data_IF_906257117003
#
_entry.id   IF_906257117003
#
_cell.length_a   1.000
_cell.length_b   1.000
_cell.length_c   1.000
_cell.angle_alpha   90.00
_cell.angle_beta   90.00
_cell.angle_gamma   90.00
#
_symmetry.space_group_name_H-M   'P 1'
#
loop_
_entity.id
_entity.type
_entity.pdbx_description
1 polymer ?
#
# COMPACT_ATOMS: atom_id res chain seq x y z
N UNK A 1 15.64 0.33 9.50
CA UNK A 1 14.17 0.12 8.88
C UNK A 1 13.73 -0.17 7.98
N UNK A 2 13.14 -0.90 6.90
CA UNK A 2 12.46 -0.97 5.31
C UNK A 2 10.39 -0.52 5.86
N UNK A 3 10.04 0.36 5.19
CA UNK A 3 8.69 0.48 4.66
C UNK A 3 8.80 0.01 3.30
N UNK A 4 7.73 -0.88 3.07
CA UNK A 4 6.59 -1.23 1.68
C UNK A 4 5.51 -0.45 2.03
N UNK A 5 5.31 0.84 1.28
CA UNK A 5 4.03 1.37 1.25
C UNK A 5 3.25 1.50 -0.37
N UNK A 6 3.31 0.09 -0.96
CA UNK A 6 2.63 -0.06 -2.04
C UNK A 6 1.53 0.12 -2.28
N UNK A 7 0.74 -0.02 -0.89
CA UNK A 7 -1.17 0.24 -1.01
C UNK A 7 -1.66 1.04 -0.47
N UNK A 8 -0.39 2.14 0.03
CA UNK A 8 -0.70 3.26 0.63
C UNK A 8 -0.02 4.56 0.09
N UNK A 9 0.69 4.36 -1.06
CA UNK A 9 1.30 5.20 -1.36
C UNK A 9 0.79 6.30 -1.95
N UNK A 10 -0.66 6.13 -2.48
CA UNK A 10 -1.34 7.88 -2.60
C UNK A 10 -2.09 8.19 -1.35
N UNK A 11 -2.35 7.49 -0.21
CA UNK A 11 -2.79 7.99 0.31
C UNK A 11 -1.23 9.21 1.27
N UNK A 12 -0.31 8.43 1.39
CA UNK A 12 0.99 8.74 1.68
C UNK A 12 0.60 10.39 1.33
N UNK A 13 0.91 10.34 -0.05
CA UNK A 13 0.99 11.13 -1.13
C UNK A 13 0.19 12.37 -1.04
N UNK A 14 -0.87 12.37 -0.25
CA UNK A 14 -1.97 13.52 -0.39
C UNK A 14 -1.55 13.53 1.04
N UNK A 15 -1.11 12.94 1.74
CA UNK A 15 -0.86 13.56 3.27
C UNK A 15 -2.00 13.10 4.39
N UNK A 16 -2.66 12.09 3.72
CA UNK A 16 -4.16 11.55 4.55
C UNK A 16 -4.26 10.58 5.64
N UNK A 17 -2.94 9.92 5.65
CA UNK A 17 -2.09 9.54 6.54
C UNK A 17 -0.83 9.50 7.33
N UNK A 18 -0.53 9.03 7.94
CA UNK A 18 1.03 8.98 8.48
C UNK A 18 1.85 8.45 7.83
N UNK A 19 3.19 9.15 7.67
CA UNK A 19 4.10 8.84 6.60
C UNK A 19 5.20 8.09 7.12
N UNK A 20 5.89 7.00 6.58
CA UNK A 20 6.62 6.07 6.91
C UNK A 20 8.22 6.92 6.83
N UNK A 21 7.92 7.74 5.79
CA UNK A 21 9.63 8.48 5.88
C UNK A 21 10.02 9.14 7.43
N UNK A 22 9.40 9.55 8.10
CA UNK A 22 10.38 10.19 9.36
C UNK A 22 10.97 8.84 9.97
N UNK A 23 10.59 7.69 10.17
CA UNK A 23 11.20 6.71 10.95
C UNK A 23 12.30 5.92 9.91
N UNK A 24 11.61 5.69 8.66
CA UNK A 24 12.39 4.39 7.64
C UNK A 24 13.52 5.34 7.10
N UNK A 25 14.43 4.31 6.94
CA UNK A 25 15.84 3.99 6.04
C UNK A 25 15.63 4.48 4.86
N UNK A 26 14.99 3.36 4.19
CA UNK A 26 14.71 2.87 2.72
C UNK A 26 13.09 2.36 2.85
N UNK A 27 12.22 3.15 1.78
CA UNK A 27 10.43 2.73 1.61
C UNK A 27 10.39 2.55 0.08
N UNK A 28 10.29 1.57 -0.32
CA UNK A 28 9.63 0.98 -1.32
C UNK A 28 8.11 0.96 -1.62
N UNK A 29 7.90 0.86 -2.96
CA UNK A 29 6.41 1.30 -3.36
C UNK A 29 6.34 0.92 -4.73
N UNK A 30 5.10 0.56 -4.88
CA UNK A 30 4.40 -0.22 -6.35
C UNK A 30 3.80 1.55 -6.53
N UNK A 31 3.64 1.98 -8.23
CA UNK A 31 3.01 3.26 -8.54
C UNK A 31 1.72 3.06 -9.15
N UNK A 32 1.32 1.89 -9.06
CA UNK A 32 -0.56 1.82 -9.80
C UNK A 32 -1.21 1.50 -8.91
N UNK A 33 -0.65 1.29 -8.00
CA UNK A 33 -1.97 0.99 -6.48
C UNK A 33 -2.88 2.37 -5.96
N UNK A 34 -2.93 3.03 -4.99
CA UNK A 34 -3.32 3.96 -4.39
C UNK A 34 -2.68 5.02 -5.43
N UNK A 35 -1.75 5.33 -5.75
CA UNK A 35 -1.06 6.32 -6.72
C UNK A 35 -1.23 6.32 -7.72
N UNK A 36 -2.28 5.52 -8.57
CA UNK A 36 -2.79 5.50 -9.89
C UNK A 36 -1.87 6.05 -10.78
N UNK A 37 -0.62 5.46 -10.98
CA UNK A 37 -0.17 5.52 -12.22
C UNK A 37 0.34 3.75 -12.62
N UNK A 38 1.12 4.18 -13.94
CA UNK A 38 1.46 2.56 -14.73
C UNK A 38 1.82 1.63 -13.61
N UNK A 39 2.21 0.14 -14.29
CA UNK A 39 3.11 -0.22 -13.38
C UNK A 39 4.91 -0.12 -13.52
N UNK A 40 5.10 0.33 -11.90
CA UNK A 40 6.49 0.44 -12.18
C UNK A 40 6.46 0.02 -10.17
N UNK A 41 8.06 0.32 -10.09
CA UNK A 41 8.54 0.65 -8.78
C UNK A 41 9.32 1.72 -8.76
N UNK A 42 9.22 2.47 -6.96
CA UNK A 42 10.31 2.85 -6.64
C UNK A 42 10.79 2.31 -5.04
N UNK A 43 12.32 2.99 -5.40
CA UNK A 43 12.88 2.87 -4.11
C UNK A 43 13.24 4.05 -3.15
N UNK A 44 12.90 4.67 -2.34
CA UNK A 44 13.22 5.89 -1.75
C UNK A 44 14.53 5.20 -0.94
N UNK A 45 15.49 6.13 -0.49
CA UNK A 45 16.54 6.02 0.69
C UNK A 45 16.88 7.39 1.15
N UNK A 46 17.42 7.25 2.45
CA UNK A 46 17.72 8.32 2.94
C UNK A 46 19.49 8.12 2.33
N UNK A 47 19.62 9.90 2.49
CA UNK A 47 21.11 10.17 2.24
C UNK A 47 21.61 11.09 3.24
N UNK A 48 22.99 11.79 3.40
CA UNK A 48 23.49 12.16 4.25
C UNK A 48 24.05 11.77 5.69
N UNK A 49 24.09 12.59 6.63
CA UNK A 49 24.24 11.91 7.95
C UNK A 49 23.21 10.77 8.61
N UNK A 50 23.63 9.55 9.18
CA UNK A 50 22.80 9.05 9.84
C UNK A 50 23.18 9.21 11.17
N UNK A 51 24.39 9.52 11.49
CA UNK A 51 24.15 9.54 13.51
C UNK A 51 25.50 10.28 13.60
N UNK A 52 25.20 11.02 14.63
CA UNK A 52 26.82 11.32 15.04
C UNK A 52 27.18 10.56 16.70
N UNK A 53 28.23 10.62 16.41
CA UNK A 53 28.76 9.88 17.70
C UNK A 53 29.32 10.81 18.82
N UNK A 54 28.53 10.21 20.18
CA UNK A 54 28.31 11.75 20.94
C UNK A 54 29.72 11.91 21.70
N UNK A 55 30.65 10.82 21.77
CA UNK A 55 31.91 10.97 22.57
C UNK A 55 32.82 11.37 21.73
N UNK A 56 32.64 11.15 19.86
CA UNK A 56 33.92 11.66 19.15
C UNK A 56 33.47 13.03 18.21
N UNK A 57 31.99 13.27 18.23
CA UNK A 57 31.71 14.09 17.29
C UNK A 57 31.76 13.65 15.74
N UNK A 58 31.99 12.35 15.66
CA UNK A 58 32.62 12.01 14.42
C UNK A 58 30.78 11.33 13.60
N UNK A 59 30.81 11.92 12.75
CA UNK A 59 29.70 11.27 11.44
C UNK A 59 29.71 9.95 10.82
N UNK A 60 28.99 9.86 10.69
CA UNK A 60 28.26 8.52 10.29
C UNK A 60 27.59 9.12 8.90
N UNK A 61 27.94 8.55 7.79
CA UNK A 61 27.15 9.06 6.45
C UNK A 61 25.95 7.67 6.36
N UNK A 62 25.42 7.74 5.91
CA UNK A 62 24.40 6.64 4.79
C UNK A 62 25.18 6.48 3.62
N UNK A 63 25.26 5.16 3.41
CA UNK A 63 25.89 4.60 2.12
C UNK A 63 24.54 3.96 1.31
N UNK A 64 23.31 4.46 1.51
CA UNK A 64 22.59 3.29 0.83
C UNK A 64 22.14 3.74 -0.41
N UNK A 65 22.45 5.07 -1.24
CA UNK A 65 22.21 5.56 -2.29
C UNK A 65 23.38 4.71 -3.39
N UNK A 66 24.52 4.65 -3.43
CA UNK A 66 25.68 3.40 -4.09
C UNK A 66 24.98 2.02 -4.42
N UNK A 67 24.42 1.78 -3.47
CA UNK A 67 24.12 -0.06 -3.03
C UNK A 67 22.93 -0.12 -3.52
N UNK A 68 22.02 0.34 -3.65
CA UNK A 68 20.82 0.59 -4.46
C UNK A 68 20.63 0.86 -5.62
N UNK A 69 21.09 1.85 -5.88
CA UNK A 69 21.89 2.38 -7.74
C UNK A 69 22.28 0.74 -8.27
N UNK A 70 23.27 0.68 -7.40
CA UNK A 70 24.42 -0.81 -8.48
C UNK A 70 23.20 -1.90 -8.18
N UNK A 71 22.49 -2.36 -7.44
CA UNK A 71 22.01 -3.24 -6.97
C UNK A 71 20.63 -3.61 -8.20
N UNK A 72 20.17 -2.45 -8.69
CA UNK A 72 19.33 -2.66 -9.51
C UNK A 72 19.70 -2.81 -10.94
N UNK A 73 20.94 -1.77 -11.15
CA UNK A 73 21.66 -2.24 -12.38
C UNK A 73 23.00 -1.38 -11.73
N UNK A 74 24.54 -2.44 -12.13
CA UNK A 74 24.09 -3.49 -13.25
C UNK A 74 23.18 -4.82 -12.57
N UNK A 75 23.08 -4.85 -11.06
CA UNK A 75 22.61 -6.32 -10.35
C UNK A 75 21.81 -6.97 -10.68
N UNK A 76 20.72 -6.85 -10.96
CA UNK A 76 19.33 -7.34 -11.17
C UNK A 76 18.39 -6.84 -12.39
N UNK A 77 18.92 -6.06 -12.82
CA UNK A 77 18.55 -5.17 -13.99
C UNK A 77 18.80 -4.69 -15.26
N UNK A 78 19.00 -4.93 -16.60
CA UNK A 78 19.17 -4.49 -17.23
C UNK A 78 18.79 -3.22 -18.13
N UNK A 79 18.55 -2.75 -19.68
CA UNK A 79 18.14 -1.29 -19.76
C UNK A 79 16.69 -0.71 -18.96
N UNK A 80 16.46 0.37 -19.02
CA UNK A 80 15.12 0.97 -18.46
C UNK A 80 13.70 1.06 -19.08
N UNK A 81 12.73 1.03 -18.46
CA UNK A 81 11.75 0.62 -19.05
C UNK A 81 11.34 2.43 -19.11
N UNK A 82 11.83 3.44 -20.22
CA UNK A 82 11.76 4.67 -20.21
C UNK A 82 9.88 5.28 -20.27
N UNK A 83 9.35 4.67 -20.94
CA UNK A 83 8.17 4.36 -21.60
C UNK A 83 7.31 4.67 -20.01
N UNK A 84 7.83 3.86 -19.43
CA UNK A 84 6.96 3.56 -17.75
C UNK A 84 7.46 4.45 -17.17
N UNK A 85 8.75 4.85 -17.08
CA UNK A 85 8.82 6.50 -16.38
C UNK A 85 8.63 7.61 -16.68
N UNK A 86 8.25 7.63 -17.48
CA UNK A 86 7.47 8.50 -18.22
C UNK A 86 6.09 8.71 -17.96
N UNK A 87 5.41 7.72 -17.70
CA UNK A 87 4.25 7.38 -17.18
C UNK A 87 3.91 7.28 -15.55
N UNK A 88 5.19 7.45 -15.14
CA UNK A 88 5.62 7.22 -13.67
C UNK A 88 5.31 9.09 -13.29
N UNK A 89 6.09 9.79 -14.23
CA UNK A 89 6.36 11.30 -13.59
C UNK A 89 4.75 11.97 -14.38
N UNK A 90 4.01 11.45 -14.90
CA UNK A 90 2.85 11.80 -15.32
C UNK A 90 1.91 12.07 -13.70
N UNK A 91 1.85 10.31 -13.41
CA UNK A 91 1.30 10.05 -12.10
C UNK A 91 1.39 11.02 -10.82
N UNK A 92 2.62 11.05 -10.03
CA UNK A 92 3.55 11.57 -9.32
C UNK A 92 2.80 13.11 -9.61
N UNK A 93 2.93 13.75 -11.13
CA UNK A 93 2.55 15.00 -10.94
C UNK A 93 0.57 15.21 -10.42
N UNK A 94 -0.10 14.51 -11.40
CA UNK A 94 -1.22 14.25 -10.57
C UNK A 94 -1.31 14.05 -8.89
N UNK A 95 -0.39 13.56 -8.32
CA UNK A 95 -0.42 13.02 -7.27
C UNK A 95 -0.36 14.53 -6.35
N UNK A 96 0.59 15.60 -6.80
CA UNK A 96 0.62 16.64 -6.51
C UNK A 96 -0.81 17.52 -6.24
N UNK A 97 -1.45 17.28 -6.89
CA UNK A 97 -2.76 18.49 -6.97
C UNK A 97 -3.87 18.27 -5.89
N UNK A 98 -4.57 19.53 -5.69
CA UNK A 98 -5.51 19.03 -4.74
C UNK A 98 -6.77 18.71 -4.91
N UNK A 99 -7.05 18.31 -6.12
CA UNK A 99 -8.01 17.41 -6.56
C UNK A 99 -7.28 15.51 -6.17
N UNK A 100 -5.97 14.67 -6.06
CA UNK A 100 -6.09 14.00 -6.01
C UNK A 100 -6.42 13.73 -4.79
N UNK A 101 -5.88 14.86 -3.64
CA UNK A 101 -5.53 14.49 -1.86
C UNK A 101 -7.33 14.32 -1.92
N UNK A 102 -8.58 15.66 -2.61
CA UNK A 102 -9.90 15.38 -2.69
C UNK A 102 -10.10 14.00 -2.99
N UNK A 103 -9.52 13.28 -3.53
CA UNK A 103 -9.72 11.95 -3.99
C UNK A 103 -9.55 10.78 -3.10
N UNK A 104 -8.20 10.58 -2.58
CA UNK A 104 -8.06 10.28 -1.34
C UNK A 104 -8.91 10.00 0.29
N UNK A 105 -9.03 11.48 0.23
CA UNK A 105 -10.02 11.59 1.53
C UNK A 105 -11.62 10.70 0.93
N UNK A 106 -12.15 10.70 -0.06
CA UNK A 106 -13.07 10.05 -0.19
C UNK A 106 -12.81 8.59 -0.64
N UNK A 107 -11.55 8.14 -0.83
CA UNK A 107 -11.38 6.53 -0.86
C UNK A 107 -11.49 6.34 0.61
N UNK A 108 -10.90 6.76 1.68
CA UNK A 108 -11.33 6.91 3.41
C UNK A 108 -12.55 6.99 3.61
N UNK A 109 -13.15 8.02 3.19
CA UNK A 109 -15.00 8.38 3.86
C UNK A 109 -15.65 6.63 3.19
N UNK A 110 -15.42 6.49 1.56
CA UNK A 110 -15.98 5.12 1.32
C UNK A 110 -15.24 3.77 1.84
N UNK A 111 -14.46 3.65 2.01
CA UNK A 111 -13.88 2.39 3.14
C UNK A 111 -14.31 2.15 4.38
N UNK A 112 -15.13 3.25 5.31
CA UNK A 112 -15.27 3.58 6.25
C UNK A 112 -16.87 3.70 5.74
N UNK A 113 -17.41 3.70 5.10
CA UNK A 113 -19.20 3.76 4.82
C UNK A 113 -19.31 2.35 4.38
N UNK A 114 -18.57 1.65 3.89
CA UNK A 114 -18.74 0.55 3.33
C UNK A 114 -18.45 -0.62 4.86
N UNK A 115 -17.27 -0.50 5.54
CA UNK A 115 -17.17 -1.37 6.93
C UNK A 115 -18.37 -1.08 7.92
N UNK A 116 -18.82 0.12 8.07
CA UNK A 116 -20.22 0.31 8.39
C UNK A 116 -21.38 -0.43 8.13
N UNK A 117 -21.42 0.10 6.69
CA UNK A 117 -22.76 -0.95 6.51
C UNK A 117 -22.54 -2.18 6.59
N UNK A 118 -20.98 -3.25 6.48
CA UNK A 118 -21.17 -4.23 6.84
C UNK A 118 -21.21 -4.75 8.27
N UNK A 119 -20.80 -4.09 8.77
CA UNK A 119 -20.95 -3.90 10.81
C UNK A 119 -22.57 -4.39 10.73
N UNK A 120 -23.36 -3.17 10.24
CA UNK A 120 -25.04 -3.34 10.50
C UNK A 120 -25.38 -4.64 9.99
N UNK A 121 -25.07 -5.28 8.78
CA UNK A 121 -25.96 -6.46 8.45
C UNK A 121 -25.19 -7.49 8.94
N UNK A 122 -24.29 -7.47 10.01
CA UNK A 122 -24.07 -8.52 10.72
C UNK A 122 -22.69 -9.29 10.84
N UNK A 123 -21.86 -8.68 9.69
CA UNK A 123 -20.42 -9.22 9.13
C UNK A 123 -19.33 -8.86 10.22
N UNK A 124 -18.32 -9.56 10.35
CA UNK A 124 -17.18 -9.27 11.41
C UNK A 124 -15.76 -8.67 10.30
N UNK A 125 -16.00 -7.45 10.81
CA UNK A 125 -14.56 -6.99 10.37
C UNK A 125 -13.83 -7.29 10.86
N UNK A 126 -12.26 -7.45 10.55
CA UNK A 126 -11.23 -7.52 11.00
C UNK A 126 -10.26 -6.44 11.89
N UNK A 127 -10.10 -6.21 13.03
CA UNK A 127 -9.65 -4.48 13.79
C UNK A 127 -10.78 -4.24 13.90
N UNK A 128 -12.37 -4.58 13.62
CA UNK A 128 -13.09 -3.76 13.90
C UNK A 128 -13.81 -2.62 12.98
N UNK A 129 -12.88 -1.90 11.52
CA UNK A 129 -13.13 -1.41 10.87
C UNK A 129 -11.74 -1.16 10.02
N UNK A 130 -11.78 0.11 9.46
CA UNK A 130 -10.38 0.70 8.70
C UNK A 130 -10.07 1.66 8.58
N UNK A 131 -8.53 2.13 8.94
CA UNK A 131 -7.34 3.43 8.51
C UNK A 131 -7.35 3.80 7.37
N UNK A 132 -7.24 2.64 6.70
CA UNK A 132 -6.81 2.64 5.38
C UNK A 132 -8.11 2.78 4.07
N UNK A 133 -7.44 1.84 2.63
CA UNK A 133 -8.23 2.22 1.66
C UNK A 133 -9.10 0.52 0.95
N UNK A 134 -8.77 0.14 2.78
CA UNK A 134 -9.32 -1.88 2.69
C UNK A 134 -9.87 -1.85 4.00
N UNK A 135 -11.07 -3.14 3.75
CA UNK A 135 -11.20 -4.14 4.67
C UNK A 135 -11.59 -5.42 4.61
N UNK A 136 -11.07 -6.02 5.76
CA UNK A 136 -10.95 -7.81 5.47
C UNK A 136 -11.63 -8.08 6.38
N UNK A 137 -12.84 -8.89 5.64
CA UNK A 137 -14.03 -9.31 5.78
C UNK A 137 -13.65 -11.09 6.42
N UNK A 138 -14.00 -10.71 7.78
CA UNK A 138 -13.86 -12.93 8.73
C UNK A 138 -15.61 -13.04 8.24
N UNK A 139 -15.39 -14.09 7.34
CA UNK A 139 -16.71 -14.71 6.59
C UNK A 139 -16.83 -16.34 7.82
N UNK A 140 -15.86 -16.83 9.15
CA UNK A 140 -16.57 -17.99 9.31
C UNK A 140 -17.61 -17.69 10.30
N UNK A 141 -17.84 -16.82 11.10
CA UNK A 141 -19.05 -16.59 11.81
C UNK A 141 -20.56 -16.47 10.68
N UNK A 142 -20.31 -16.81 9.58
CA UNK A 142 -21.60 -17.04 8.78
C UNK A 142 -21.53 -18.54 7.96
N UNK A 143 -20.69 -19.49 8.28
CA UNK A 143 -20.43 -20.62 8.60
C UNK A 143 -20.57 -20.76 6.63
N UNK A 144 -19.09 -19.97 5.81
CA UNK A 144 -18.94 -19.89 4.55
C UNK A 144 -17.32 -19.43 5.33
N UNK A 145 -16.76 -19.73 3.22
CA UNK A 145 -15.10 -19.15 3.56
C UNK A 145 -14.97 -18.41 1.98
N UNK A 146 -13.82 -17.43 2.00
CA UNK A 146 -13.30 -16.76 1.13
C UNK A 146 -13.41 -16.82 -0.21
N UNK A 147 -13.14 -18.07 -0.51
CA UNK A 147 -13.65 -19.13 -1.88
C UNK A 147 -14.64 -19.08 -2.65
N UNK A 148 -15.35 -19.68 -1.59
CA UNK A 148 -17.02 -19.46 -1.87
C UNK A 148 -17.71 -17.92 -2.07
N UNK A 149 -17.23 -17.23 -1.43
CA UNK A 149 -17.66 -16.19 -1.15
C UNK A 149 -16.94 -15.27 -2.63
N UNK A 150 -15.91 -15.10 -2.45
CA UNK A 150 -15.27 -14.73 -4.46
C UNK A 150 -15.67 -14.97 -5.23
N UNK A 151 -16.00 -16.07 -5.38
CA UNK A 151 -16.66 -16.98 -6.43
C UNK A 151 -18.13 -16.68 -6.97
N UNK A 152 -19.08 -16.72 -5.88
CA UNK A 152 -20.44 -15.82 -5.78
C UNK A 152 -20.44 -14.39 -5.84
N UNK A 153 -19.59 -13.40 -6.12
CA UNK A 153 -19.50 -12.32 -5.88
C UNK A 153 -19.03 -12.12 -7.44
N UNK A 154 -18.07 -12.65 -7.78
CA UNK A 154 -17.23 -12.82 -9.09
C UNK A 154 -18.95 -12.93 -10.24
N UNK A 155 -19.58 -14.08 -9.89
CA UNK A 155 -20.60 -14.64 -10.69
C UNK A 155 -21.62 -13.58 -11.19
N UNK A 156 -21.32 -12.38 -10.00
CA UNK A 156 -22.62 -11.29 -9.74
C UNK A 156 -21.42 -10.03 -10.01
N UNK A 157 -20.60 -10.11 -11.14
CA UNK A 157 -19.81 -8.82 -11.28
C UNK A 157 -19.71 -7.97 -10.20
N UNK A 158 -18.89 -8.66 -8.91
CA UNK A 158 -18.01 -8.21 -7.78
C UNK A 158 -17.00 -8.83 -8.00
N UNK A 159 -15.93 -7.97 -8.18
CA UNK A 159 -14.26 -8.03 -8.20
C UNK A 159 -14.21 -8.04 -6.71
N UNK A 160 -13.46 -9.17 -5.80
CA UNK A 160 -13.22 -9.05 -4.98
C UNK A 160 -12.15 -10.44 -5.08
N UNK A 161 -11.07 -10.14 -3.76
CA UNK A 161 -10.14 -11.62 -3.23
C UNK A 161 -10.45 -12.11 -2.22
N UNK A 162 -10.24 -13.70 -2.31
CA UNK A 162 -9.96 -14.46 -1.01
C UNK A 162 -8.84 -14.36 -0.39
N UNK A 163 -8.60 -14.15 0.91
CA UNK A 163 -7.71 -14.14 1.82
C UNK A 163 -7.24 -14.55 3.05
N UNK A 164 -6.28 -14.85 3.60
CA UNK A 164 -6.20 -15.51 4.40
C UNK A 164 -6.44 -14.87 5.88
N UNK A 165 -6.24 -15.44 7.06
CA UNK A 165 -6.53 -14.65 8.29
C UNK A 165 -5.56 -15.04 9.66
N UNK A 166 -5.52 -14.01 10.58
CA UNK A 166 -5.18 -14.99 12.17
C UNK A 166 -6.09 -15.73 12.34
N UNK A 167 -5.32 -16.74 12.88
CA UNK A 167 -6.04 -18.52 13.12
C UNK A 167 -6.45 -19.23 12.29
N UNK A 168 -6.35 -18.81 10.93
CA UNK A 168 -6.14 -20.07 9.58
C UNK A 168 -5.14 -21.16 9.88
N UNK A 169 -5.69 -22.29 9.84
CA UNK A 169 -5.27 -23.32 9.63
C UNK A 169 -4.31 -23.37 8.22
N UNK A 170 -5.49 -23.21 7.77
CA UNK A 170 -5.80 -23.84 5.77
C UNK A 170 -6.11 -21.98 5.01
N UNK A 171 -5.15 -22.16 3.81
CA UNK A 171 -5.03 -21.17 3.12
C UNK A 171 -7.28 -20.90 3.00
N UNK A 172 -7.68 -19.37 2.64
CA UNK A 172 -8.34 -18.97 2.21
C UNK A 172 -9.55 -18.60 3.09
N UNK A 173 -10.19 -18.29 4.50
CA UNK A 173 -11.15 -18.32 5.01
C UNK A 173 -11.96 -16.41 4.67
N UNK A 174 -11.76 -15.56 4.01
CA UNK A 174 -11.43 -14.48 4.18
C UNK A 174 -11.79 -13.93 2.53
N UNK A 175 -12.88 -12.78 2.65
CA UNK A 175 -12.74 -11.98 1.74
C UNK A 175 -11.97 -10.76 2.12
N UNK A 176 -11.44 -9.91 1.17
CA UNK A 176 -10.54 -9.10 1.18
C UNK A 176 -11.37 -8.02 0.04
N UNK A 177 -12.01 -6.88 0.80
CA UNK A 177 -12.98 -5.48 -0.08
C UNK A 177 -11.73 -4.51 -0.09
N UNK A 178 -11.31 -4.42 -1.57
CA UNK A 178 -10.46 -2.41 -1.96
C UNK A 178 -11.75 -2.40 -1.78
N UNK A 179 -11.37 -0.90 -1.32
CA UNK A 179 -12.58 -0.16 -1.16
C UNK A 179 -11.87 1.06 -2.81
N UNK A 180 -12.71 1.14 -3.60
CA UNK A 180 -12.27 1.62 -4.75
C UNK A 180 -11.16 2.76 -4.78
N UNK A 181 -10.18 2.53 -6.07
CA UNK A 181 -9.32 3.52 -6.23
C UNK A 181 -9.00 3.21 -7.86
#
# INVERSE_FOLDING_TARGET
LRADMAHISGLIAAGVIPSPFDYCDIVSTTTHKTLRGCRAGIIFYRKGVRSVDTKTGKESLYNLESLINQAVFPGLQGGPHNHAIAGVAVALKQAMTPEFKAYQLQVLANCKALSAALVEKGYKIVTGGSDTHLILLDLRPNGTDGGRGEKVLEACAIACNKNTCPGDLLYYNKVLFVCTI
#
